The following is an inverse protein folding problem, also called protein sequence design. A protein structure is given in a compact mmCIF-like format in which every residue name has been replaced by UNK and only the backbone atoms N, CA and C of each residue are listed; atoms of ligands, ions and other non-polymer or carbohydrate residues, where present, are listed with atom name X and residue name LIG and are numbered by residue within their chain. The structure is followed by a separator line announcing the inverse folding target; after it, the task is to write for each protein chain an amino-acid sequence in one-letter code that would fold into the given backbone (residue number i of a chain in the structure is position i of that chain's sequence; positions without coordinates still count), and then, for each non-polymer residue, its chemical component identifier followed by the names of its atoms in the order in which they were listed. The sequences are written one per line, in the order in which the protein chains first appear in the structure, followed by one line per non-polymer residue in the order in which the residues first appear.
data_IF_391575914096
#
_entry.id   IF_391575914096
#
_cell.length_a   1.000
_cell.length_b   1.000
_cell.length_c   1.000
_cell.angle_alpha   90.00
_cell.angle_beta   90.00
_cell.angle_gamma   90.00
#
_symmetry.space_group_name_H-M   'P 1'
#
loop_
_entity.id
_entity.type
_entity.pdbx_description
1 polymer ?
#
# COMPACT_ATOMS: atom_id res chain seq x y z
N UNK A 1 -18.18 -10.38 -22.82
CA UNK A 1 -18.06 -11.78 -22.31
C UNK A 1 -19.07 -12.72 -23.68
N UNK A 2 -17.59 -13.89 -24.50
CA UNK A 2 -18.22 -14.43 -25.48
C UNK A 2 -17.88 -16.12 -25.52
N UNK A 3 -18.87 -17.09 -24.75
CA UNK A 3 -17.90 -18.23 -24.35
C UNK A 3 -17.56 -19.23 -25.81
N UNK A 4 -18.45 -18.81 -26.80
CA UNK A 4 -17.72 -19.66 -28.44
C UNK A 4 -17.89 -18.29 -29.23
N UNK A 5 -17.07 -18.45 -30.20
CA UNK A 5 -16.98 -17.72 -31.23
C UNK A 5 -18.41 -17.23 -32.02
N UNK A 6 -19.28 -17.94 -32.13
CA UNK A 6 -20.88 -17.75 -32.88
C UNK A 6 -21.64 -17.20 -31.82
N UNK A 7 -21.12 -17.00 -30.44
CA UNK A 7 -22.56 -16.65 -29.25
C UNK A 7 -22.75 -14.85 -29.46
N UNK A 8 -23.96 -14.62 -29.11
CA UNK A 8 -23.93 -12.60 -28.54
C UNK A 8 -23.15 -12.68 -27.76
N UNK A 9 -22.33 -11.43 -27.56
CA UNK A 9 -21.53 -11.11 -27.01
C UNK A 9 -22.70 -10.59 -25.85
N UNK A 10 -22.01 -10.69 -24.55
CA UNK A 10 -22.55 -9.89 -23.26
C UNK A 10 -21.92 -9.66 -22.40
N UNK A 11 -22.69 -8.27 -21.92
CA UNK A 11 -21.96 -7.73 -20.78
C UNK A 11 -21.28 -8.57 -19.23
N UNK A 12 -20.22 -8.19 -19.11
CA UNK A 12 -19.11 -9.08 -17.71
C UNK A 12 -19.76 -8.38 -16.44
N UNK A 13 -19.65 -8.69 -15.34
CA UNK A 13 -19.80 -8.47 -13.85
C UNK A 13 -18.57 -8.02 -13.90
N UNK A 14 -18.37 -6.41 -13.27
CA UNK A 14 -17.21 -5.74 -13.11
C UNK A 14 -17.08 -6.03 -11.15
N UNK A 15 -16.31 -6.05 -10.74
CA UNK A 15 -15.93 -6.10 -9.12
C UNK A 15 -14.42 -4.92 -9.35
N UNK A 16 -14.29 -3.86 -7.80
CA UNK A 16 -13.34 -3.27 -7.60
C UNK A 16 -12.90 -2.98 -6.34
N UNK A 17 -11.93 -2.84 -5.78
CA UNK A 17 -11.43 -2.84 -4.12
C UNK A 17 -9.95 -2.41 -4.40
N UNK A 18 -9.66 -1.17 -3.03
CA UNK A 18 -8.54 -1.13 -3.33
C UNK A 18 -7.22 -1.94 -2.65
N UNK A 19 -6.70 -1.67 -3.49
CA UNK A 19 -5.38 -2.42 -2.92
C UNK A 19 -4.79 -2.63 -1.38
N UNK A 20 -4.61 -0.87 -1.53
CA UNK A 20 -4.50 -0.18 -0.41
C UNK A 20 -4.77 1.22 -0.49
N UNK A 21 -5.52 2.03 0.66
CA UNK A 21 -5.42 3.40 0.46
C UNK A 21 -4.35 4.47 1.05
N UNK A 22 -3.48 4.78 0.06
CA UNK A 22 -1.89 4.94 0.38
C UNK A 22 -1.70 6.08 1.51
N UNK A 23 -2.71 7.04 1.74
CA UNK A 23 -2.90 7.82 3.00
C UNK A 23 -3.16 7.46 3.77
N UNK A 24 -4.02 6.28 4.55
CA UNK A 24 -4.69 6.20 5.46
C UNK A 24 -3.48 4.61 5.82
N UNK A 25 -2.49 4.18 5.00
CA UNK A 25 -1.58 3.42 4.90
C UNK A 25 -0.12 4.03 5.55
N UNK A 26 -0.21 5.24 5.24
CA UNK A 26 1.19 6.28 5.30
C UNK A 26 0.33 6.83 7.51
N UNK A 27 -0.25 7.08 7.19
CA UNK A 27 -0.80 7.22 8.75
C UNK A 27 -0.77 5.97 9.75
N UNK A 28 -1.64 4.75 9.75
CA UNK A 28 -1.27 3.54 9.84
C UNK A 28 0.11 3.34 9.86
N UNK A 29 0.90 2.91 9.06
CA UNK A 29 2.75 2.81 9.64
C UNK A 29 3.08 4.22 10.45
N UNK A 30 2.79 5.65 10.39
CA UNK A 30 3.57 6.47 10.93
C UNK A 30 2.96 6.11 12.75
N UNK A 31 1.66 6.04 12.85
CA UNK A 31 1.24 5.51 14.34
C UNK A 31 1.78 3.88 15.16
N UNK A 32 1.13 3.43 14.17
CA UNK A 32 2.05 1.60 14.77
C UNK A 32 3.70 1.87 14.32
N UNK A 33 4.61 2.29 13.95
CA UNK A 33 5.70 2.28 13.99
C UNK A 33 6.40 3.18 14.58
N UNK A 34 6.08 4.30 15.00
CA UNK A 34 6.89 5.41 15.94
C UNK A 34 7.28 4.74 17.15
N UNK A 35 9.02 5.55 17.07
CA UNK A 35 9.58 5.02 18.70
C UNK A 35 9.43 6.39 19.88
N UNK A 36 9.41 5.90 20.58
CA UNK A 36 9.64 7.10 21.80
C UNK A 36 10.74 8.18 21.57
N UNK A 37 11.60 8.18 20.52
CA UNK A 37 12.32 9.32 20.32
C UNK A 37 11.75 10.15 19.08
N UNK A 38 10.23 9.74 18.43
CA UNK A 38 9.52 10.57 17.72
C UNK A 38 10.63 10.01 16.05
N UNK A 39 11.44 8.61 15.91
CA UNK A 39 11.31 8.10 14.77
C UNK A 39 10.26 7.42 14.08
N UNK A 40 10.14 6.71 12.89
CA UNK A 40 9.54 5.36 12.32
C UNK A 40 9.90 4.27 11.77
N UNK A 41 10.18 3.38 12.50
CA UNK A 41 10.45 2.22 11.95
C UNK A 41 9.73 1.61 10.52
N UNK A 42 10.43 1.77 9.44
CA UNK A 42 10.21 1.25 8.58
C UNK A 42 10.21 0.08 8.41
N UNK A 43 8.72 -0.97 7.71
CA UNK A 43 8.33 -2.35 7.87
C UNK A 43 9.13 -2.62 7.20
N UNK A 44 9.25 -4.04 7.11
CA UNK A 44 10.66 -4.74 6.57
C UNK A 44 10.16 -5.19 5.08
N UNK A 45 8.66 -5.17 4.76
CA UNK A 45 8.79 -5.62 3.21
C UNK A 45 8.55 -4.41 2.53
N UNK A 46 8.97 -3.08 3.27
CA UNK A 46 9.04 -1.60 2.64
C UNK A 46 10.58 -1.08 2.11
N UNK A 47 11.92 -1.72 3.14
CA UNK A 47 12.86 -1.91 2.79
C UNK A 47 13.35 -1.72 1.72
N UNK A 48 13.50 -2.76 0.52
CA UNK A 48 13.41 -2.57 -0.85
C UNK A 48 13.22 -1.25 -1.83
N UNK A 49 12.31 -0.82 -1.12
CA UNK A 49 11.67 0.37 -2.18
C UNK A 49 12.15 1.50 -1.79
N UNK A 50 12.95 1.50 -0.28
CA UNK A 50 13.62 2.75 0.60
C UNK A 50 15.14 2.61 0.30
N UNK A 51 15.43 2.08 -0.52
CA UNK A 51 17.30 1.84 -0.94
C UNK A 51 17.58 1.17 0.54
N UNK A 52 16.96 0.05 1.61
CA UNK A 52 17.79 -0.11 2.82
C UNK A 52 17.39 0.15 3.65
N UNK A 53 16.97 1.78 3.40
CA UNK A 53 16.92 2.02 4.79
C UNK A 53 16.04 1.68 5.93
N UNK A 54 16.26 1.48 7.16
CA UNK A 54 15.45 0.84 8.24
C UNK A 54 14.60 1.87 9.10
N UNK A 55 14.79 3.25 9.26
CA UNK A 55 14.19 4.44 10.17
C UNK A 55 14.57 5.07 9.33
N UNK A 56 12.97 6.35 9.63
CA UNK A 56 12.83 7.53 9.36
C UNK A 56 13.55 8.16 10.79
N UNK A 57 14.24 9.24 10.40
CA UNK A 57 14.62 10.01 11.64
C UNK A 57 13.80 11.64 12.11
N UNK A 58 13.38 11.29 13.18
CA UNK A 58 12.30 12.87 13.64
C UNK A 58 13.36 14.20 13.62
N UNK A 59 12.90 14.78 12.52
CA UNK A 59 13.37 16.52 12.46
C UNK A 59 13.46 17.38 14.06
N UNK A 60 14.05 17.40 14.24
CA UNK A 60 14.51 18.76 15.68
C UNK A 60 14.60 19.69 14.95
N UNK A 61 13.44 20.97 15.24
CA UNK A 61 13.27 21.84 14.81
C UNK A 61 13.97 23.29 15.25
#
# INVERSE_FOLDING_TARGET
YRPSAADKPRPVHTINGSGIAIGRTIVAILENYQQADGSVVIPEALRPYMRGLERIEAVEL
#
